data_IF_098670943845
#
_entry.id   IF_098670943845
#
_cell.length_a   1.000
_cell.length_b   1.000
_cell.length_c   1.000
_cell.angle_alpha   90.00
_cell.angle_beta   90.00
_cell.angle_gamma   90.00
#
_symmetry.space_group_name_H-M   'P 1'
#
loop_
_entity.id
_entity.type
_entity.pdbx_description
1 polymer ?
#
# COMPACT_ATOMS: atom_id res chain seq x y z
N UNK A 1 -1.35 22.97 -4.30
CA UNK A 1 -0.30 22.01 -3.88
C UNK A 1 -0.86 20.55 -3.07
N UNK A 2 -1.04 19.44 -3.46
CA UNK A 2 -1.38 17.97 -2.29
C UNK A 2 -0.11 18.02 -2.37
N UNK A 3 0.01 17.85 -0.64
CA UNK A 3 1.36 17.72 0.23
C UNK A 3 0.58 15.74 0.44
N UNK A 4 1.47 15.21 -0.43
CA UNK A 4 1.39 13.85 -0.83
C UNK A 4 2.25 12.79 0.06
N UNK A 5 1.30 12.65 1.17
CA UNK A 5 1.57 11.86 2.45
C UNK A 5 1.57 10.18 2.00
N UNK A 6 2.85 9.64 2.04
CA UNK A 6 3.00 8.32 1.97
C UNK A 6 3.80 7.70 2.89
N UNK A 7 3.51 6.32 2.90
CA UNK A 7 4.15 5.71 4.26
C UNK A 7 5.12 4.76 3.26
N UNK A 8 6.62 4.79 3.61
CA UNK A 8 7.38 3.73 3.30
C UNK A 8 7.84 2.90 4.35
N UNK A 9 8.06 1.79 3.64
CA UNK A 9 8.63 0.53 4.79
C UNK A 9 10.00 -0.19 4.04
N UNK A 10 10.84 -0.32 4.43
CA UNK A 10 11.84 -0.84 4.16
C UNK A 10 12.88 -2.18 4.55
N UNK A 11 12.82 -3.19 3.56
CA UNK A 11 13.25 -4.41 3.79
C UNK A 11 14.69 -4.02 4.66
N UNK A 12 14.83 -4.56 5.81
CA UNK A 12 16.41 -4.26 6.55
C UNK A 12 16.74 -5.82 6.79
N UNK A 13 18.16 -6.26 6.04
CA UNK A 13 18.77 -7.12 6.76
C UNK A 13 19.53 -7.40 7.83
N UNK A 14 18.89 -7.38 9.31
CA UNK A 14 19.32 -7.56 10.34
C UNK A 14 20.82 -7.67 10.57
N UNK A 15 22.08 -8.98 9.56
CA UNK A 15 22.91 -9.16 10.05
C UNK A 15 24.35 -8.56 9.93
N UNK A 16 24.50 -7.24 9.82
CA UNK A 16 25.76 -6.85 10.46
C UNK A 16 25.20 -5.09 9.92
N UNK A 17 26.07 -4.57 10.82
CA UNK A 17 25.90 -3.15 11.32
C UNK A 17 26.32 -2.29 10.29
N UNK A 18 26.14 -2.10 8.73
CA UNK A 18 26.46 -1.38 7.63
C UNK A 18 25.13 -0.59 7.06
N UNK A 19 25.66 0.27 6.69
CA UNK A 19 24.68 1.41 6.08
C UNK A 19 23.65 0.48 5.84
N UNK A 20 22.43 1.02 5.10
CA UNK A 20 21.70 0.49 3.99
C UNK A 20 22.33 0.23 2.74
N UNK A 21 22.85 -0.75 2.13
CA UNK A 21 23.28 -1.10 1.09
C UNK A 21 22.54 -1.76 -0.11
N UNK A 22 21.80 -1.46 -0.97
CA UNK A 22 20.54 -1.85 -1.61
C UNK A 22 22.24 -2.59 -2.72
N UNK A 23 21.80 -3.57 -2.99
CA UNK A 23 23.19 -4.95 -3.82
C UNK A 23 22.95 -3.64 -5.75
N UNK A 24 23.83 -3.06 -5.60
CA UNK A 24 23.36 -2.17 -7.18
C UNK A 24 23.57 -3.84 -7.94
N UNK A 25 22.32 -3.92 -8.98
CA UNK A 25 22.16 -4.97 -10.13
C UNK A 25 20.70 -6.10 -9.22
N UNK A 26 20.54 -5.49 -8.14
CA UNK A 26 19.46 -6.89 -7.21
C UNK A 26 18.00 -6.79 -7.72
N UNK A 27 17.17 -6.95 -8.33
CA UNK A 27 15.83 -6.87 -8.84
C UNK A 27 15.39 -6.14 -7.12
N UNK A 28 14.42 -5.41 -7.74
CA UNK A 28 13.68 -4.39 -6.19
C UNK A 28 12.35 -4.67 -6.97
N UNK A 29 11.97 -5.42 -6.24
CA UNK A 29 9.98 -5.53 -6.12
C UNK A 29 9.35 -4.69 -4.90
N UNK A 30 8.50 -4.20 -5.69
CA UNK A 30 7.80 -3.06 -4.36
C UNK A 30 6.11 -3.57 -4.28
N UNK A 31 5.68 -3.43 -3.07
CA UNK A 31 4.38 -4.22 -2.64
C UNK A 31 3.95 -2.93 -2.14
N UNK A 32 2.96 -2.52 -2.92
CA UNK A 32 1.80 -1.38 -3.04
C UNK A 32 0.18 -2.04 -2.41
N UNK A 33 0.16 -2.05 -1.29
CA UNK A 33 -1.28 -2.39 -0.73
C UNK A 33 -2.03 -1.48 -1.09
N UNK A 34 -3.35 -1.73 -1.64
CA UNK A 34 -4.74 -1.02 -2.21
C UNK A 34 -5.82 -1.02 -1.85
N UNK A 35 -6.38 -0.25 -1.47
CA UNK A 35 -8.04 -0.50 -0.51
C UNK A 35 -9.26 0.17 -1.51
N UNK A 36 -10.46 -0.82 -1.84
CA UNK A 36 -11.18 -0.46 -2.06
C UNK A 36 -12.46 0.48 -1.31
N UNK A 37 -12.50 1.63 -1.27
CA UNK A 37 -13.22 2.46 -0.90
C UNK A 37 -14.47 3.22 -1.63
N UNK A 38 -15.36 3.71 -0.56
CA UNK A 38 -16.12 4.53 -1.07
C UNK A 38 -15.92 5.76 -1.71
N UNK A 39 -16.15 5.96 -3.10
CA UNK A 39 -15.67 6.69 -4.09
C UNK A 39 -16.09 8.24 -3.07
N UNK A 40 -15.03 8.96 -3.03
CA UNK A 40 -15.13 10.65 -2.34
C UNK A 40 -16.00 11.55 -2.89
N UNK A 41 -16.55 10.96 -4.50
CA UNK A 41 -17.69 12.32 -4.92
C UNK A 41 -18.88 11.81 -4.42
N UNK A 42 -19.63 10.52 -3.87
CA UNK A 42 -20.47 9.77 -3.43
C UNK A 42 -21.04 10.77 -1.92
N UNK A 43 -21.83 11.19 -2.28
CA UNK A 43 -22.31 11.31 -0.82
C UNK A 43 -23.06 10.04 -0.26
N UNK A 44 -22.64 9.92 1.12
CA UNK A 44 -22.83 8.97 1.91
C UNK A 44 -23.94 9.16 2.91
N UNK A 45 -24.80 7.92 2.72
CA UNK A 45 -25.89 8.10 3.81
C UNK A 45 -25.53 7.04 4.94
N UNK A 46 -26.10 7.34 5.65
CA UNK A 46 -26.61 6.26 7.07
C UNK A 46 -27.67 5.34 6.67
N UNK A 47 -27.35 3.88 7.37
CA UNK A 47 -28.42 3.31 7.26
C UNK A 47 -29.62 3.69 7.53
N UNK A 48 -31.11 3.25 7.66
CA UNK A 48 -32.06 3.21 8.36
C UNK A 48 -32.01 3.02 9.69
N UNK A 49 -31.20 1.87 10.24
CA UNK A 49 -31.14 1.73 11.77
C UNK A 49 -29.81 2.35 12.33
N UNK A 50 -29.07 2.82 11.69
CA UNK A 50 -28.00 3.97 12.03
C UNK A 50 -26.67 2.88 12.70
N UNK A 51 -26.81 1.58 11.65
CA UNK A 51 -25.96 0.63 12.65
C UNK A 51 -24.34 1.06 11.86
N UNK A 52 -24.24 2.16 10.16
CA UNK A 52 -23.10 1.92 9.66
C UNK A 52 -23.86 2.93 8.37
N UNK A 53 -22.70 2.81 7.68
CA UNK A 53 -23.01 3.68 6.09
C UNK A 53 -23.37 3.17 5.01
N UNK A 54 -24.31 3.35 4.36
CA UNK A 54 -25.13 2.43 2.98
C UNK A 54 -24.16 2.69 2.18
N UNK A 55 -23.84 1.27 2.03
CA UNK A 55 -22.49 1.82 0.61
C UNK A 55 -23.20 0.66 -0.24
N UNK A 56 -24.84 -0.02 -0.26
CA UNK A 56 -25.27 -0.67 -1.65
C UNK A 56 -25.45 0.88 -2.66
N UNK A 57 -25.01 0.06 -3.25
CA UNK A 57 -25.18 0.43 -5.13
C UNK A 57 -24.78 1.58 -5.19
N UNK A 58 -23.71 1.80 -4.68
CA UNK A 58 -22.76 3.13 -4.54
C UNK A 58 -21.31 3.09 -5.14
N UNK A 59 -20.91 3.66 -6.09
CA UNK A 59 -19.32 4.09 -6.90
C UNK A 59 -18.46 3.60 -5.36
N UNK A 60 -17.76 2.40 -6.26
CA UNK A 60 -16.39 2.41 -5.14
C UNK A 60 -15.34 2.67 -5.63
N UNK A 61 -14.37 3.16 -5.64
CA UNK A 61 -13.19 3.37 -5.86
C UNK A 61 -11.73 2.76 -5.18
N UNK A 62 -10.58 2.65 -5.84
CA UNK A 62 -9.29 2.84 -4.94
C UNK A 62 -9.24 4.41 -3.88
N UNK A 63 -8.84 3.68 -2.85
CA UNK A 63 -8.22 5.39 -2.09
C UNK A 63 -7.25 5.84 -2.49
N UNK A 64 -7.58 7.07 -2.46
CA UNK A 64 -6.96 8.75 -3.23
C UNK A 64 -5.58 8.09 -2.90
N UNK A 65 -4.66 7.99 -1.36
CA UNK A 65 -3.84 7.75 -0.82
C UNK A 65 -2.82 6.58 -1.32
N UNK A 66 -3.84 5.66 -2.09
CA UNK A 66 -3.27 4.25 -2.07
C UNK A 66 -2.94 4.62 -3.63
N UNK A 67 -3.61 5.14 -4.47
CA UNK A 67 -3.36 5.58 -5.95
C UNK A 67 -1.87 6.26 -6.01
N UNK A 68 -2.28 7.42 -5.27
CA UNK A 68 -0.42 8.42 -5.15
C UNK A 68 0.40 7.36 -4.89
N UNK A 69 0.26 5.73 -3.79
CA UNK A 69 1.39 5.15 -3.79
C UNK A 69 1.81 4.25 -4.94
N UNK A 70 0.50 4.21 -5.77
CA UNK A 70 0.71 3.36 -6.87
C UNK A 70 1.72 3.93 -7.88
N UNK A 71 1.38 5.37 -7.78
CA UNK A 71 1.50 6.09 -9.33
C UNK A 71 3.55 6.18 -8.18
N UNK A 72 3.40 6.49 -7.10
CA UNK A 72 5.13 6.80 -7.00
C UNK A 72 5.93 5.34 -7.35
N UNK A 73 5.32 4.10 -6.89
CA UNK A 73 5.88 3.25 -7.16
C UNK A 73 6.47 3.00 -8.86
N UNK A 74 5.33 2.87 -9.43
CA UNK A 74 5.14 2.78 -10.75
C UNK A 74 6.83 3.92 -11.80
N UNK A 75 6.68 5.24 -11.00
CA UNK A 75 7.57 6.28 -11.36
C UNK A 75 8.92 6.12 -10.92
N UNK A 76 9.03 5.00 -9.85
CA UNK A 76 10.45 4.47 -9.56
C UNK A 76 10.45 3.40 -10.73
N UNK A 77 9.38 2.79 -11.22
CA UNK A 77 10.02 1.14 -12.01
C UNK A 77 10.22 2.52 -13.45
N UNK A 78 9.64 3.26 -14.00
CA UNK A 78 9.83 4.39 -15.34
C UNK A 78 11.37 4.70 -14.95
N UNK A 79 12.36 4.90 -13.43
CA UNK A 79 13.34 5.16 -13.58
C UNK A 79 14.19 4.36 -13.49
N UNK A 80 13.79 2.83 -13.71
CA UNK A 80 14.50 1.72 -13.69
C UNK A 80 15.43 1.81 -12.25
N UNK A 81 15.02 1.69 -11.07
CA UNK A 81 14.88 2.12 -9.19
C UNK A 81 14.28 0.53 -9.31
N UNK A 82 13.28 0.51 -9.69
CA UNK A 82 12.54 -0.83 -9.66
C UNK A 82 12.24 -1.98 -10.77
N UNK A 83 12.14 -3.04 -10.47
CA UNK A 83 11.88 -4.26 -11.44
C UNK A 83 10.49 -4.89 -11.53
N UNK A 84 9.76 -4.14 -10.59
CA UNK A 84 8.51 -5.07 -10.01
C UNK A 84 8.04 -3.92 -9.21
N UNK A 85 6.59 -3.97 -9.61
CA UNK A 85 5.38 -3.35 -8.27
C UNK A 85 4.26 -4.50 -8.89
N UNK A 86 3.94 -4.92 -7.71
CA UNK A 86 2.98 -6.00 -6.80
C UNK A 86 2.23 -4.67 -6.29
N UNK A 87 0.90 -4.60 -6.66
CA UNK A 87 -0.61 -4.20 -6.09
C UNK A 87 -1.14 -5.24 -5.18
N UNK A 88 -1.40 -5.24 -3.98
CA UNK A 88 -1.80 -5.89 -3.07
C UNK A 88 -3.69 -5.62 -2.80
N UNK A 89 -4.70 -6.23 -2.76
CA UNK A 89 -6.38 -5.68 -2.18
C UNK A 89 -6.34 -6.96 -1.38
N UNK A 90 -7.17 -6.77 -0.02
CA UNK A 90 -7.29 -7.71 1.14
C UNK A 90 -9.12 -6.92 0.84
N UNK A 91 -10.25 -8.20 0.86
CA UNK A 91 -11.07 -7.97 0.75
C UNK A 91 -12.42 -8.68 0.08
N UNK A 92 -13.79 -8.38 -0.28
CA UNK A 92 -14.31 -8.78 -1.09
C UNK A 92 -13.95 -9.30 -2.40
N UNK A 93 -14.60 -10.43 -3.59
CA UNK A 93 -13.72 -10.66 -4.95
C UNK A 93 -14.01 -9.67 -5.68
N UNK A 94 -14.93 -8.14 -5.29
CA UNK A 94 -15.09 -7.17 -6.15
C UNK A 94 -13.81 -6.43 -5.94
N UNK A 95 -13.24 -5.84 -5.12
CA UNK A 95 -12.19 -6.03 -5.02
C UNK A 95 -10.39 -6.40 -6.24
N UNK A 96 -11.17 -6.99 -7.00
CA UNK A 96 -10.47 -7.20 -8.26
C UNK A 96 -10.18 -6.02 -9.25
N UNK A 97 -11.48 -5.51 -8.86
CA UNK A 97 -11.64 -4.26 -9.92
C UNK A 97 -10.66 -3.16 -9.45
N UNK A 98 -10.43 -2.65 -8.19
CA UNK A 98 -9.37 -2.04 -7.83
C UNK A 98 -8.22 -2.86 -8.02
N UNK A 99 -8.05 -3.85 -8.19
CA UNK A 99 -6.24 -4.55 -8.80
C UNK A 99 -6.21 -4.16 -10.04
N UNK A 100 -7.44 -4.49 -10.80
CA UNK A 100 -7.36 -3.61 -12.42
C UNK A 100 -6.79 -2.49 -12.37
N UNK A 101 -7.42 -1.69 -12.11
CA UNK A 101 -7.40 0.30 -11.54
C UNK A 101 -5.90 -0.21 -11.58
N UNK A 102 -5.04 -1.15 -10.24
CA UNK A 102 -3.69 -0.70 -10.23
C UNK A 102 -2.96 -1.13 -11.45
N UNK A 103 -3.27 -2.00 -11.69
CA UNK A 103 -2.65 -2.67 -13.24
C UNK A 103 -2.88 -1.63 -14.51
N UNK A 104 -3.93 -1.08 -14.64
CA UNK A 104 -3.59 -0.09 -15.95
C UNK A 104 -2.70 1.51 -15.26
N UNK A 105 -2.48 1.47 -13.77
CA UNK A 105 -2.02 2.71 -13.52
C UNK A 105 -0.02 2.15 -14.12
N UNK A 106 0.15 0.80 -13.46
CA UNK A 106 1.18 0.53 -13.59
C UNK A 106 1.97 -0.51 -13.00
N UNK A 107 1.34 -1.57 -12.25
CA UNK A 107 1.75 -2.75 -11.34
C UNK A 107 1.46 -3.65 -12.28
N UNK A 108 2.70 -4.62 -12.64
CA UNK A 108 3.18 -5.54 -13.50
C UNK A 108 1.80 -6.92 -12.94
N UNK A 109 2.04 -6.65 -11.33
CA UNK A 109 0.77 -7.85 -11.30
C UNK A 109 -0.49 -7.33 -10.00
N UNK A 110 -1.84 -7.68 -9.69
CA UNK A 110 -2.23 -8.32 -8.33
C UNK A 110 -2.55 -9.24 -7.98
N UNK A 111 -2.26 -9.07 -6.54
CA UNK A 111 -2.81 -10.36 -5.51
C UNK A 111 -4.13 -9.70 -4.65
N UNK A 112 -5.17 -10.79 -4.77
CA UNK A 112 -6.07 -10.48 -3.86
C UNK A 112 -6.11 -11.43 -3.00
N UNK A 113 -6.00 -10.96 -1.54
CA UNK A 113 -6.93 -12.17 -0.31
C UNK A 113 -7.58 -11.90 0.23
N UNK A 114 -8.40 -12.73 -0.61
CA UNK A 114 -10.13 -12.49 -0.63
C UNK A 114 -10.42 -13.16 0.95
N UNK A 115 -11.29 -11.98 1.26
CA UNK A 115 -12.68 -12.53 2.73
C UNK A 115 -13.57 -11.58 2.76
N UNK A 116 -14.52 -11.86 3.33
CA UNK A 116 -15.70 -11.49 3.74
C UNK A 116 -15.91 -10.65 5.11
N UNK A 117 -14.72 -11.16 5.90
CA UNK A 117 -14.74 -10.63 7.54
C UNK A 117 -14.15 -9.13 7.69
N UNK A 118 -15.44 -8.29 8.13
CA UNK A 118 -14.23 -7.18 9.01
C UNK A 118 -12.67 -7.25 9.11
N UNK A 119 -12.12 -6.17 8.51
CA UNK A 119 -11.18 -6.45 9.57
C UNK A 119 -10.09 -5.30 9.90
N UNK A 120 -10.11 -5.13 11.06
CA UNK A 120 -9.43 -3.98 11.43
C UNK A 120 -8.04 -3.74 11.10
N UNK A 121 -7.00 -3.07 11.25
CA UNK A 121 -5.68 -2.22 10.82
C UNK A 121 -4.79 -3.60 11.27
N UNK A 122 -4.68 -3.92 12.58
CA UNK A 122 -3.67 -5.05 12.92
C UNK A 122 -3.57 -6.30 12.61
N UNK A 123 -5.05 -6.72 12.04
CA UNK A 123 -5.32 -7.54 11.13
C UNK A 123 -4.74 -7.90 9.83
N UNK A 124 -4.92 -6.69 9.21
CA UNK A 124 -4.61 -6.26 7.97
C UNK A 124 -3.15 -6.39 7.53
N UNK A 125 -2.50 -5.57 8.53
CA UNK A 125 -1.26 -5.78 8.63
C UNK A 125 -0.82 -7.18 9.03
N UNK A 126 -1.14 -8.07 9.73
CA UNK A 126 -0.19 -9.34 9.61
C UNK A 126 -1.03 -9.93 8.93
N UNK A 127 -1.63 -9.69 7.75
CA UNK A 127 -2.14 -10.69 6.31
C UNK A 127 -0.89 -9.87 5.54
N UNK A 128 -0.73 -8.27 5.50
CA UNK A 128 0.15 -7.76 4.79
C UNK A 128 1.56 -8.41 4.90
N UNK A 129 2.18 -8.69 6.37
CA UNK A 129 3.29 -9.43 7.11
C UNK A 129 3.49 -10.96 5.90
N UNK A 130 2.63 -11.73 6.15
CA UNK A 130 2.35 -13.15 5.53
C UNK A 130 2.57 -13.21 4.33
N UNK A 131 2.09 -11.85 3.46
CA UNK A 131 2.37 -11.70 2.04
C UNK A 131 3.78 -11.20 1.76
N UNK A 132 4.37 -10.33 2.23
CA UNK A 132 5.78 -9.84 2.89
C UNK A 132 6.78 -10.92 2.81
N UNK A 133 6.10 -12.18 3.76
CA UNK A 133 6.97 -13.07 3.98
C UNK A 133 7.07 -13.69 2.59
N UNK A 134 6.39 -13.99 1.67
CA UNK A 134 5.95 -14.67 0.95
C UNK A 134 6.26 -14.18 -0.82
N UNK A 135 6.12 -13.03 -0.74
CA UNK A 135 6.94 -12.22 -2.19
C UNK A 135 8.12 -11.60 -1.92
N UNK A 136 8.58 -11.33 -1.04
CA UNK A 136 10.03 -11.32 -0.27
C UNK A 136 10.09 -9.64 -0.87
N UNK A 137 9.42 -8.56 -1.15
CA UNK A 137 9.55 -7.52 -1.32
C UNK A 137 10.63 -6.38 -0.37
N UNK A 138 11.57 -5.93 -1.32
CA UNK A 138 12.25 -4.86 -0.89
C UNK A 138 12.36 -3.46 0.11
N UNK A 139 11.04 -2.77 -0.74
CA UNK A 139 9.77 -1.65 -0.36
C UNK A 139 8.81 -2.31 -0.49
N UNK A 140 7.92 -1.64 0.32
CA UNK A 140 6.32 -1.51 1.04
C UNK A 140 5.76 -0.05 1.11
N UNK A 141 5.13 0.39 -0.35
CA UNK A 141 4.97 1.99 -0.71
C UNK A 141 3.17 1.36 -0.23
N UNK A 142 2.70 2.74 1.07
CA UNK A 142 0.83 2.57 1.29
C UNK A 142 0.71 3.76 1.08
N UNK A 143 -0.32 4.33 1.22
CA UNK A 143 -1.01 5.51 1.35
C UNK A 143 -0.98 5.56 2.71
N UNK A 144 -1.28 7.05 2.77
CA UNK A 144 -1.08 7.67 3.94
C UNK A 144 -2.27 6.98 5.20
N UNK A 145 -3.26 6.92 4.32
CA UNK A 145 -4.59 6.40 5.43
C UNK A 145 -5.68 6.64 4.49
N UNK A 146 -6.77 5.31 5.17
CA UNK A 146 -8.00 5.75 4.06
C UNK A 146 -9.04 6.69 3.88
N UNK A 147 -9.58 7.08 3.33
CA UNK A 147 -10.68 7.70 3.40
C UNK A 147 -11.97 7.54 4.14
N UNK A 148 -12.03 6.13 4.12
CA UNK A 148 -13.13 5.97 4.85
C UNK A 148 -13.13 5.62 6.39
N UNK A 149 -12.05 5.31 7.40
CA UNK A 149 -11.98 5.28 8.17
C UNK A 149 -10.66 6.11 8.84
N UNK A 150 -9.62 6.56 8.12
CA UNK A 150 -8.87 7.53 8.50
C UNK A 150 -8.07 7.09 9.84
N UNK A 151 -7.99 5.77 9.84
CA UNK A 151 -7.34 5.16 10.85
C UNK A 151 -5.87 5.37 11.14
N UNK A 152 -5.31 5.21 9.62
CA UNK A 152 -3.94 5.61 9.73
C UNK A 152 -2.64 4.84 10.61
N UNK A 153 -3.15 3.74 10.62
CA UNK A 153 -2.58 2.59 11.37
C UNK A 153 -1.82 1.41 11.14
N UNK A 154 -2.17 1.12 10.16
CA UNK A 154 -1.82 -0.28 9.40
C UNK A 154 -0.52 -0.33 8.80
N UNK A 155 0.17 1.07 8.70
CA UNK A 155 1.47 0.79 7.94
C UNK A 155 2.29 0.54 8.87
N UNK A 156 2.14 1.78 10.51
CA UNK A 156 3.01 1.16 11.48
C UNK A 156 3.12 0.19 12.07
N UNK A 157 2.52 -0.72 11.89
CA UNK A 157 1.81 -1.55 12.55
C UNK A 157 2.41 -3.15 11.97
N UNK A 158 2.26 -2.39 10.03
CA UNK A 158 3.36 -3.47 9.55
C UNK A 158 4.70 -3.43 9.91
N UNK A 159 4.97 -2.08 9.81
CA UNK A 159 6.81 -1.96 9.99
C UNK A 159 7.07 -2.72 11.35
N UNK A 160 6.20 -2.72 12.09
CA UNK A 160 6.40 -3.22 13.59
C UNK A 160 6.39 -4.45 13.92
N UNK A 161 5.70 -5.24 12.99
CA UNK A 161 5.48 -6.74 12.81
C UNK A 161 6.80 -7.11 11.59
N UNK A 162 7.16 -6.30 10.91
CA UNK A 162 8.15 -6.53 10.05
C UNK A 162 9.74 -6.42 10.47
N UNK A 163 9.81 -5.93 10.98
CA UNK A 163 11.05 -5.13 12.47
C UNK A 163 11.76 -4.24 10.93
N UNK A 164 11.13 -3.33 10.12
CA UNK A 164 11.37 -2.75 8.84
C UNK A 164 11.46 -1.37 9.95
N UNK A 165 12.51 -0.61 9.25
CA UNK A 165 12.15 0.90 9.63
C UNK A 165 11.29 1.68 8.87
N UNK A 166 11.05 2.64 8.83
CA UNK A 166 9.67 3.38 8.23
C UNK A 166 9.58 4.65 7.81
N UNK A 167 9.12 5.53 7.17
CA UNK A 167 9.15 6.93 6.79
C UNK A 167 7.26 6.88 6.82
N UNK A 168 6.95 7.80 7.54
CA UNK A 168 5.86 8.45 7.07
C UNK A 168 5.80 9.55 6.94
N UNK A 169 4.68 9.71 6.42
CA UNK A 169 3.86 11.37 5.64
C UNK A 169 5.07 11.88 4.73
N UNK A 170 5.52 10.85 3.98
CA UNK A 170 6.79 11.48 3.09
C UNK A 170 5.73 11.98 1.68
N UNK A 171 6.57 13.13 1.33
CA UNK A 171 6.18 14.10 0.13
C UNK A 171 6.70 13.54 -1.27
N UNK A 172 7.80 12.69 -0.99
CA UNK A 172 8.87 12.32 -2.20
C UNK A 172 9.51 11.62 -1.57
N UNK A 173 9.93 10.20 -2.20
CA UNK A 173 11.04 9.28 -2.52
C UNK A 173 12.27 9.29 -3.37
N UNK A 174 13.20 9.12 -3.12
CA UNK A 174 14.32 8.88 -3.74
C UNK A 174 14.58 7.44 -3.52
N UNK A 175 15.47 6.99 -4.62
CA UNK A 175 16.04 5.83 -4.63
C UNK A 175 18.02 6.08 -5.32
N UNK A 176 18.69 6.23 -4.29
CA UNK A 176 19.94 6.31 -5.03
C UNK A 176 20.91 5.28 -4.20
N UNK A 177 21.99 5.13 -4.38
CA UNK A 177 23.08 4.61 -4.12
C UNK A 177 22.91 3.32 -3.08
N UNK A 178 21.46 2.65 -3.00
CA UNK A 178 21.09 1.63 -2.45
C UNK A 178 20.91 2.12 -0.95
N UNK A 179 20.19 3.74 -0.57
CA UNK A 179 19.46 4.16 0.13
C UNK A 179 18.23 4.74 -0.40
N UNK A 180 17.34 4.59 0.41
CA UNK A 180 15.88 5.46 0.47
C UNK A 180 16.08 6.36 1.31
N UNK A 181 15.87 8.18 0.70
CA UNK A 181 15.53 9.46 1.22
C UNK A 181 14.26 9.74 0.91
N UNK A 182 13.73 9.97 1.96
CA UNK A 182 12.34 10.97 1.89
C UNK A 182 11.98 12.28 2.66
#
# INVERSE_FOLDING_TARGET
>A
CFNLALKLFISYNLGHSRPLQFFKGTPMKVLVPVKRVVDYNVKVRVKSDGSGVDIANVKMSMNPFDEIALEEATRLKEAGKVTEVVAVSIGVPQCQETLRTGMAIGADRGILVETTAELEPLAVAKLLKALADKEQPQLIILGKQAIDDDSNQTGQMLAALLGWPQATFASKVVLEDGKVTV
#
